data_IF_387982211796
#
_entry.id   IF_387982211796
#
_cell.length_a   1.000
_cell.length_b   1.000
_cell.length_c   1.000
_cell.angle_alpha   90.00
_cell.angle_beta   90.00
_cell.angle_gamma   90.00
#
_symmetry.space_group_name_H-M   'P 1'
#
loop_
_entity.id
_entity.type
_entity.pdbx_description
1 polymer ?
#
# COMPACT_ATOMS: atom_id res chain seq x y z
N UNK A 1 12.80 1.09 -23.96
CA UNK A 1 12.04 1.36 -22.61
C UNK A 1 12.58 0.48 -21.44
N UNK A 2 13.42 0.58 -20.74
CA UNK A 2 14.00 -0.07 -19.48
C UNK A 2 13.99 0.22 -18.36
N UNK A 3 12.80 0.23 -17.55
CA UNK A 3 12.55 1.39 -15.98
C UNK A 3 13.59 0.30 -15.36
N UNK A 4 15.00 0.70 -14.92
CA UNK A 4 16.11 0.15 -14.15
C UNK A 4 15.25 -0.29 -13.23
N UNK A 5 15.89 -1.82 -13.07
CA UNK A 5 14.84 -2.34 -11.84
C UNK A 5 15.68 -1.92 -10.49
N UNK A 6 14.95 -1.10 -10.12
CA UNK A 6 15.13 -0.53 -8.77
C UNK A 6 15.29 -1.87 -7.58
N UNK A 7 16.00 -1.66 -6.94
CA UNK A 7 15.95 -2.90 -5.59
C UNK A 7 14.43 -3.15 -4.98
N UNK A 8 13.62 -2.25 -5.38
CA UNK A 8 12.29 -2.09 -4.56
C UNK A 8 11.26 -3.46 -4.71
N UNK A 9 11.77 -4.26 -5.51
CA UNK A 9 11.33 -6.03 -5.91
C UNK A 9 11.17 -6.54 -3.94
N UNK A 10 12.27 -6.39 -3.26
CA UNK A 10 12.95 -7.06 -2.16
C UNK A 10 11.68 -6.50 -1.05
N UNK A 11 11.28 -5.38 -0.88
CA UNK A 11 10.41 -4.67 0.11
C UNK A 11 8.96 -5.55 -0.21
N UNK A 12 7.94 -5.74 -1.33
CA UNK A 12 7.10 -6.36 -1.55
C UNK A 12 6.98 -7.86 -1.57
N UNK A 13 8.06 -8.15 -2.03
CA UNK A 13 8.42 -9.89 -1.47
C UNK A 13 8.63 -10.62 -0.04
N UNK A 14 8.84 -10.24 1.15
CA UNK A 14 9.67 -10.03 2.27
C UNK A 14 8.02 -11.00 2.88
N UNK A 15 6.80 -11.10 2.45
CA UNK A 15 5.47 -11.82 2.97
C UNK A 15 5.03 -12.25 1.47
N UNK A 16 4.74 -13.53 1.32
CA UNK A 16 4.21 -14.38 0.59
C UNK A 16 2.54 -13.56 0.52
N UNK A 17 2.13 -12.74 -0.33
CA UNK A 17 1.27 -12.49 -0.77
C UNK A 17 0.18 -12.98 -1.51
N UNK A 18 -0.54 -14.17 -1.00
CA UNK A 18 -1.56 -14.69 -1.61
C UNK A 18 -2.08 -14.44 -2.65
N UNK A 19 -2.69 -14.83 -3.51
CA UNK A 19 -3.39 -14.00 -4.36
C UNK A 19 -5.28 -14.15 -4.71
N UNK A 20 -5.47 -14.24 -3.24
CA UNK A 20 -6.56 -14.23 -2.67
C UNK A 20 -6.76 -12.51 -1.77
N UNK A 21 -6.14 -11.97 -1.27
CA UNK A 21 -6.07 -10.70 -0.60
C UNK A 21 -6.09 -9.57 -1.21
N UNK A 22 -6.51 -8.58 -0.88
CA UNK A 22 -6.67 -7.05 -1.45
C UNK A 22 -5.62 -6.64 -0.48
N UNK A 23 -4.69 -5.83 -1.20
CA UNK A 23 -3.71 -4.82 -0.76
C UNK A 23 -4.22 -3.59 -0.49
N UNK A 24 -4.87 -2.93 0.96
CA UNK A 24 -4.91 -1.63 1.16
C UNK A 24 -3.58 -0.80 1.23
N UNK A 25 -3.45 0.28 0.99
CA UNK A 25 -1.94 1.37 1.18
C UNK A 25 -2.66 2.53 1.88
N UNK A 26 -1.56 2.86 3.00
CA UNK A 26 -2.26 3.58 4.31
C UNK A 26 -0.85 4.28 4.89
N UNK A 27 -0.53 5.58 4.58
CA UNK A 27 0.10 5.93 5.22
C UNK A 27 -0.49 7.16 6.59
N UNK A 28 0.11 8.23 7.06
CA UNK A 28 -0.52 9.39 7.81
C UNK A 28 -1.76 10.23 7.35
N UNK A 29 -1.48 10.65 5.91
CA UNK A 29 -2.55 11.25 4.95
C UNK A 29 -2.99 10.60 3.94
N UNK A 30 -2.78 9.81 3.37
CA UNK A 30 -2.93 9.13 2.28
C UNK A 30 -1.82 9.36 1.02
N UNK A 31 -0.87 10.45 1.02
CA UNK A 31 -0.16 11.32 -0.18
C UNK A 31 1.13 9.59 -0.22
N UNK A 32 1.67 9.31 0.51
CA UNK A 32 2.82 8.85 0.38
C UNK A 32 2.62 7.23 0.11
N UNK A 33 1.17 6.83 0.24
CA UNK A 33 0.51 5.52 0.39
C UNK A 33 0.69 5.45 -1.24
N UNK A 34 -0.06 6.35 -2.06
CA UNK A 34 -0.34 6.43 -4.07
C UNK A 34 0.99 6.28 -4.20
N UNK A 35 2.42 6.58 -3.50
CA UNK A 35 3.57 5.90 -4.58
C UNK A 35 4.08 4.76 -4.35
N UNK A 36 3.63 4.35 -2.93
CA UNK A 36 3.58 2.48 -3.26
C UNK A 36 2.49 1.63 -3.85
N UNK A 37 1.29 2.31 -4.19
CA UNK A 37 0.33 1.66 -4.93
C UNK A 37 0.77 2.13 -6.24
N UNK A 38 0.96 3.24 -6.67
CA UNK A 38 1.87 3.24 -7.82
C UNK A 38 2.82 2.07 -8.18
N UNK A 39 3.35 2.33 -7.21
CA UNK A 39 5.29 0.76 -7.58
C UNK A 39 3.99 -0.77 -8.04
N UNK A 40 2.96 -1.14 -6.84
CA UNK A 40 2.43 -2.18 -7.24
C UNK A 40 1.80 -2.37 -8.27
N UNK A 41 1.12 -0.94 -9.14
CA UNK A 41 0.38 -0.83 -9.82
C UNK A 41 1.23 -1.58 -11.32
N UNK A 42 2.56 -1.38 -11.27
CA UNK A 42 3.18 -1.29 -12.48
C UNK A 42 3.56 -2.40 -11.89
N UNK A 43 3.86 -3.27 -11.35
CA UNK A 43 4.25 -4.66 -11.32
C UNK A 43 3.33 -5.73 -11.30
N UNK A 44 2.17 -5.27 -11.68
CA UNK A 44 0.90 -6.03 -12.16
C UNK A 44 0.14 -6.26 -11.12
N UNK A 45 0.43 -6.16 -9.91
CA UNK A 45 -0.73 -5.97 -8.68
C UNK A 45 -2.25 -5.54 -9.34
N UNK A 46 -3.03 -6.63 -8.85
CA UNK A 46 -3.92 -6.16 -9.50
C UNK A 46 -5.33 -6.26 -8.22
N UNK A 47 -5.36 -6.60 -7.05
CA UNK A 47 -6.46 -6.27 -6.85
C UNK A 47 -5.99 -5.40 -5.09
N UNK A 48 -5.50 -3.76 -5.24
CA UNK A 48 -5.12 -3.03 -5.18
C UNK A 48 -5.89 -1.88 -4.30
N UNK A 49 -5.85 -1.19 -3.48
CA UNK A 49 -6.36 -0.25 -2.79
C UNK A 49 -6.01 1.14 -2.06
N UNK A 50 -6.33 2.03 -2.24
CA UNK A 50 -6.13 3.33 -1.48
C UNK A 50 -6.80 3.50 -0.03
N UNK A 51 -6.44 3.33 0.88
CA UNK A 51 -7.13 4.51 2.18
C UNK A 51 -6.80 5.53 2.43
N UNK A 52 -7.59 6.26 1.53
CA UNK A 52 -7.01 7.68 1.47
C UNK A 52 -7.68 8.32 2.91
N UNK A 53 -8.48 8.06 3.31
CA UNK A 53 -8.53 8.56 4.84
C UNK A 53 -7.27 8.57 5.68
N UNK A 54 -6.51 7.49 6.06
CA UNK A 54 -5.80 6.96 6.43
C UNK A 54 -5.39 6.90 7.87
N UNK A 55 -4.14 7.10 8.23
CA UNK A 55 -3.65 7.21 10.30
C UNK A 55 -5.03 8.76 10.63
N UNK A 56 -4.85 9.77 9.62
CA UNK A 56 -5.92 10.87 10.27
C UNK A 56 -6.97 10.45 10.60
N UNK A 57 -7.74 9.86 9.16
CA UNK A 57 -9.10 9.32 9.80
C UNK A 57 -9.02 8.55 10.70
N UNK A 58 -8.60 7.19 10.83
CA UNK A 58 -8.75 6.41 11.35
C UNK A 58 -8.59 6.39 13.05
N UNK A 59 -7.56 7.53 13.25
CA UNK A 59 -7.02 7.86 14.50
C UNK A 59 -7.78 9.04 14.81
N UNK A 60 -8.35 9.63 14.53
CA UNK A 60 -9.87 10.32 14.45
C UNK A 60 -10.97 9.73 15.35
N UNK A 61 -11.18 8.70 14.85
CA UNK A 61 -12.51 7.84 15.70
C UNK A 61 -12.35 7.77 16.96
N UNK A 62 -12.80 7.55 18.09
CA UNK A 62 -12.37 7.63 19.08
C UNK A 62 -12.89 5.97 19.37
N UNK A 63 -13.84 5.45 18.89
CA UNK A 63 -13.68 4.04 19.22
C UNK A 63 -13.45 3.08 18.65
N UNK A 64 -12.49 3.51 17.39
CA UNK A 64 -11.70 2.67 16.92
C UNK A 64 -10.64 1.93 17.40
N UNK A 65 -9.84 0.60 17.23
CA UNK A 65 -8.68 -0.15 17.83
C UNK A 65 -7.86 0.46 17.47
N UNK A 66 -6.64 0.81 18.39
CA UNK A 66 -5.71 1.57 18.22
C UNK A 66 -4.29 0.39 18.83
N UNK A 67 -2.79 0.48 18.32
CA UNK A 67 -1.99 -0.47 19.26
C UNK A 67 -0.40 0.26 19.35
#
# INVERSE_FOLDING_TARGET
MTFLKLPTESLLTSKKINSEHVLYFTCGSGVTACIALLVATQYGYERICLYDGSWVEWGAIDHLPIE
#
